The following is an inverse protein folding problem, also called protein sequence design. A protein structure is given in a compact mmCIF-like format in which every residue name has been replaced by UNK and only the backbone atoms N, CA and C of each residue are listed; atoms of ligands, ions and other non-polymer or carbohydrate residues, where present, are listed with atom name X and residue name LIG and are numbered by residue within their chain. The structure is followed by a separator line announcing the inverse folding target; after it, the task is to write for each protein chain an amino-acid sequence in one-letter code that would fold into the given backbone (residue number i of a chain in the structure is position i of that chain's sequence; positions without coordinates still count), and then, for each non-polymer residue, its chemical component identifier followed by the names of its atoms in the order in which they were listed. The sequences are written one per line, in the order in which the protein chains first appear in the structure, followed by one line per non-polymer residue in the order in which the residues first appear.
data_IF_833857647569
#
_entry.id   IF_833857647569
#
_cell.length_a   1.000
_cell.length_b   1.000
_cell.length_c   1.000
_cell.angle_alpha   90.00
_cell.angle_beta   90.00
_cell.angle_gamma   90.00
#
_symmetry.space_group_name_H-M   'P 1'
#
loop_
_entity.id
_entity.type
_entity.pdbx_description
1 polymer ?
#
# COMPACT_ATOMS: atom_id res chain seq x y z
N UNK A 1 37.69 13.20 47.84
CA UNK A 1 36.58 14.12 47.33
C UNK A 1 36.66 13.50 46.20
N UNK A 2 35.72 13.41 45.23
CA UNK A 2 35.52 13.44 43.96
C UNK A 2 35.64 12.47 42.71
N UNK A 3 35.03 12.05 41.86
CA UNK A 3 34.97 11.63 40.19
C UNK A 3 34.14 10.46 40.21
N UNK A 4 33.39 9.72 39.47
CA UNK A 4 32.49 10.88 38.69
C UNK A 4 31.53 9.48 37.93
N UNK A 5 30.27 9.98 37.86
CA UNK A 5 29.37 8.30 37.47
C UNK A 5 29.28 9.04 35.93
N UNK A 6 29.77 7.43 35.18
CA UNK A 6 29.22 7.45 33.97
C UNK A 6 28.13 6.51 34.18
N UNK A 7 27.44 7.98 33.14
CA UNK A 7 26.20 7.36 33.01
C UNK A 7 26.23 6.82 31.60
N UNK A 8 26.05 5.63 31.63
CA UNK A 8 25.97 4.69 30.23
C UNK A 8 24.13 4.26 29.83
N UNK A 9 24.36 5.55 28.92
CA UNK A 9 22.83 5.80 28.49
C UNK A 9 22.86 4.66 27.61
N UNK A 10 22.33 3.57 27.54
CA UNK A 10 22.34 2.22 26.83
C UNK A 10 20.68 2.57 26.12
N UNK A 11 20.95 3.07 25.09
CA UNK A 11 20.48 3.36 24.08
C UNK A 11 20.05 1.71 23.14
N UNK A 12 19.07 1.44 22.91
CA UNK A 12 18.66 -0.14 22.29
C UNK A 12 19.17 0.58 20.78
N UNK A 13 19.73 -0.47 20.56
CA UNK A 13 20.15 -0.65 18.53
C UNK A 13 18.95 -0.76 17.98
N UNK A 14 17.88 -0.02 18.02
CA UNK A 14 16.92 0.15 16.99
C UNK A 14 17.86 -0.33 16.01
N UNK A 15 17.17 -1.49 14.99
CA UNK A 15 17.62 -1.68 13.81
C UNK A 15 17.22 -0.92 12.88
N UNK A 16 18.13 -0.44 11.80
CA UNK A 16 18.11 0.09 10.68
C UNK A 16 16.50 -0.41 10.02
N UNK A 17 15.32 0.60 10.28
CA UNK A 17 14.04 0.47 9.49
C UNK A 17 14.26 0.49 8.00
N UNK A 18 14.59 -0.58 7.83
CA UNK A 18 14.51 -0.83 5.99
C UNK A 18 13.39 -0.48 5.44
N UNK A 19 13.03 0.69 4.35
CA UNK A 19 11.49 0.96 4.14
C UNK A 19 10.97 -0.97 3.48
N UNK A 20 9.72 -0.97 4.01
CA UNK A 20 9.29 -1.83 3.09
C UNK A 20 8.92 -2.08 1.50
N UNK A 21 10.24 -3.09 1.23
CA UNK A 21 10.17 -2.64 -0.44
C UNK A 21 8.85 -4.06 -0.75
N UNK A 22 7.66 -3.39 -1.69
CA UNK A 22 6.74 -4.21 -2.04
C UNK A 22 7.09 -4.59 -3.54
N UNK A 23 7.42 -5.84 -3.40
CA UNK A 23 7.88 -6.67 -4.44
C UNK A 23 7.55 -7.73 -4.97
N UNK A 24 7.14 -8.33 -6.13
CA UNK A 24 6.64 -9.73 -6.51
C UNK A 24 4.90 -9.44 -6.32
N UNK A 25 4.26 -10.97 -6.59
CA UNK A 25 3.04 -11.08 -6.45
C UNK A 25 2.84 -12.34 -5.47
N UNK A 26 1.78 -12.00 -4.60
CA UNK A 26 1.23 -13.00 -3.53
C UNK A 26 0.00 -13.52 -3.73
N UNK A 27 -0.52 -14.61 -3.64
CA UNK A 27 -2.22 -15.18 -4.02
C UNK A 27 -1.92 -15.31 -2.26
N UNK A 28 -3.46 -14.93 -1.97
CA UNK A 28 -3.72 -15.25 -0.21
C UNK A 28 -5.17 -15.14 0.05
N UNK A 29 -5.61 -16.28 0.43
CA UNK A 29 -7.05 -16.27 0.78
C UNK A 29 -7.80 -15.05 1.77
N UNK A 30 -9.19 -14.95 1.43
CA UNK A 30 -9.84 -14.18 2.68
C UNK A 30 -10.18 -14.69 4.02
N UNK A 31 -9.98 -14.54 5.30
CA UNK A 31 -10.52 -15.45 6.36
C UNK A 31 -11.86 -15.04 6.33
N UNK A 32 -12.68 -15.61 6.83
CA UNK A 32 -14.11 -15.71 7.14
C UNK A 32 -14.92 -14.23 7.64
N UNK A 33 -13.83 -13.90 8.25
CA UNK A 33 -14.22 -12.21 9.09
C UNK A 33 -13.78 -10.76 7.90
N UNK A 34 -12.97 -11.11 6.86
CA UNK A 34 -13.29 -10.31 5.82
C UNK A 34 -11.65 -10.14 5.98
N UNK A 35 -10.83 -10.72 6.58
CA UNK A 35 -9.27 -10.22 6.74
C UNK A 35 -7.83 -10.99 6.04
N UNK A 36 -7.30 -10.12 5.41
CA UNK A 36 -6.32 -10.64 4.26
C UNK A 36 -4.97 -10.49 5.06
N UNK A 37 -4.57 -11.52 4.63
CA UNK A 37 -2.50 -11.91 5.28
C UNK A 37 -1.64 -10.32 4.54
N UNK A 38 -0.70 -9.84 4.74
CA UNK A 38 0.32 -9.06 4.51
C UNK A 38 1.29 -10.61 4.19
N UNK A 39 1.96 -10.35 3.25
CA UNK A 39 3.19 -11.09 3.00
C UNK A 39 4.44 -10.81 4.07
N UNK A 40 5.46 -11.78 4.77
CA UNK A 40 5.89 -11.17 6.24
C UNK A 40 7.26 -10.20 5.76
N UNK A 41 7.76 -10.52 4.59
CA UNK A 41 8.33 -9.25 3.55
C UNK A 41 8.36 -7.70 3.68
N UNK A 42 6.80 -7.63 3.70
CA UNK A 42 6.23 -6.46 3.70
C UNK A 42 5.58 -6.24 4.79
N UNK A 43 5.67 -6.79 5.98
CA UNK A 43 4.95 -6.11 6.97
C UNK A 43 6.08 -5.23 8.03
N UNK A 44 5.80 -3.67 8.00
CA UNK A 44 5.98 -3.06 9.00
C UNK A 44 6.25 -3.87 10.58
N UNK A 45 6.53 -3.37 11.17
CA UNK A 45 6.79 -3.77 12.60
C UNK A 45 5.91 -2.98 13.36
N UNK A 46 5.28 -3.46 14.23
CA UNK A 46 3.73 -3.10 14.52
C UNK A 46 3.62 -1.49 15.54
N UNK A 47 4.70 -1.45 16.11
CA UNK A 47 4.78 -0.55 16.97
C UNK A 47 5.58 1.18 16.03
N UNK A 48 5.82 0.11 15.02
CA UNK A 48 6.25 1.17 13.97
C UNK A 48 5.28 2.51 13.68
N UNK A 49 5.97 3.61 12.95
CA UNK A 49 5.01 4.78 12.68
C UNK A 49 4.71 4.10 10.79
N UNK A 50 5.80 3.63 10.68
CA UNK A 50 5.06 2.57 9.43
C UNK A 50 4.20 1.49 8.93
N UNK A 51 3.23 1.42 10.46
CA UNK A 51 1.97 0.31 10.44
C UNK A 51 1.05 1.42 9.83
N UNK A 52 0.69 1.93 8.97
CA UNK A 52 -0.17 2.71 9.08
C UNK A 52 -0.34 2.55 7.04
N UNK A 53 -1.86 2.06 6.59
CA UNK A 53 -2.09 2.11 5.42
C UNK A 53 -2.76 2.85 5.09
N UNK A 54 -2.76 3.86 4.08
CA UNK A 54 -4.52 4.32 3.29
C UNK A 54 -4.45 3.09 1.73
N UNK A 55 -5.59 2.31 1.73
CA UNK A 55 -6.25 1.64 0.85
C UNK A 55 -7.33 2.60 -0.27
N UNK A 56 -6.75 3.35 -1.05
CA UNK A 56 -7.76 3.52 -2.13
C UNK A 56 -8.04 2.61 -3.37
N UNK A 57 -9.72 2.84 -3.97
CA UNK A 57 -10.12 2.20 -5.10
C UNK A 57 -9.11 2.89 -6.38
N UNK A 58 -9.30 1.77 -7.21
CA UNK A 58 -8.38 2.30 -8.91
C UNK A 58 -9.18 2.05 -9.44
N UNK A 59 -9.89 3.03 -10.25
CA UNK A 59 -11.26 2.78 -11.51
C UNK A 59 -10.65 1.50 -12.31
N UNK A 60 -10.01 1.17 -12.31
CA UNK A 60 -9.49 -0.32 -13.00
C UNK A 60 -10.07 -1.45 -12.12
N UNK A 61 -10.58 -1.44 -11.03
CA UNK A 61 -11.70 -2.84 -10.54
C UNK A 61 -10.57 -3.08 -9.13
N UNK A 62 -9.27 -2.39 -9.21
CA UNK A 62 -8.58 -3.23 -8.03
C UNK A 62 -8.53 -2.32 -6.78
N UNK A 63 -8.00 -2.77 -5.50
CA UNK A 63 -7.32 -1.40 -4.79
C UNK A 63 -5.94 -1.53 -4.34
N UNK A 64 -5.39 -0.04 -4.18
CA UNK A 64 -3.99 0.41 -3.99
C UNK A 64 -3.72 0.47 -2.88
N UNK A 65 -2.55 0.12 -2.10
CA UNK A 65 -2.41 0.59 -0.80
C UNK A 65 -1.21 1.01 -0.98
N UNK A 66 -1.50 2.09 -0.31
CA UNK A 66 -0.22 3.13 0.16
C UNK A 66 0.74 3.65 1.59
N UNK A 67 1.78 2.89 1.92
CA UNK A 67 2.57 2.96 2.96
C UNK A 67 2.46 4.66 3.56
N UNK A 68 2.97 4.97 4.73
CA UNK A 68 3.10 6.12 5.14
C UNK A 68 3.51 7.24 4.36
N UNK A 69 4.74 6.87 3.47
CA UNK A 69 5.80 7.93 2.82
C UNK A 69 5.13 8.27 1.77
N UNK A 70 4.16 6.91 1.16
CA UNK A 70 3.71 7.48 -0.44
C UNK A 70 2.04 8.19 0.22
N UNK A 71 2.09 8.04 1.43
CA UNK A 71 0.27 9.11 1.75
C UNK A 71 0.80 10.36 1.85
N UNK A 72 2.08 10.87 2.52
CA UNK A 72 2.73 12.02 2.38
C UNK A 72 2.94 12.92 0.89
N UNK A 73 3.60 11.61 0.23
CA UNK A 73 3.31 12.42 -1.53
C UNK A 73 2.03 12.67 -1.98
N UNK A 74 0.89 11.76 -1.73
CA UNK A 74 0.10 11.93 -1.92
C UNK A 74 -1.12 13.48 -1.18
N UNK A 75 -1.10 13.61 -0.01
CA UNK A 75 -1.21 14.58 0.31
C UNK A 75 -0.75 16.24 -0.09
N UNK A 76 0.54 16.02 -0.47
CA UNK A 76 0.81 17.27 -0.78
C UNK A 76 0.49 17.24 -2.55
N UNK A 77 0.43 16.11 -3.27
CA UNK A 77 -0.33 16.28 -4.25
C UNK A 77 -1.96 17.07 -5.00
N UNK A 78 -2.53 16.40 -3.81
CA UNK A 78 -4.01 16.52 -3.61
C UNK A 78 -4.16 18.05 -3.50
N UNK A 79 -3.04 18.71 -2.48
CA UNK A 79 -2.92 20.05 -1.59
C UNK A 79 -2.73 21.11 -2.87
N UNK A 80 -2.38 20.89 -4.27
CA UNK A 80 -2.10 21.28 -5.30
C UNK A 80 -3.71 21.19 -6.15
N UNK A 81 -4.65 20.63 -5.81
CA UNK A 81 -5.57 21.11 -6.43
C UNK A 81 -6.48 21.97 -6.10
N UNK A 82 -6.71 23.00 -7.29
CA UNK A 82 -7.52 24.13 -6.95
C UNK A 82 -8.73 24.12 -6.28
N UNK A 83 -9.19 25.00 -5.36
CA UNK A 83 -10.34 24.99 -4.90
C UNK A 83 -11.67 25.47 -5.76
N UNK A 84 -11.50 26.11 -6.26
CA UNK A 84 -12.30 26.54 -7.83
C UNK A 84 -12.49 25.71 -8.89
N UNK A 85 -11.65 24.36 -8.66
CA UNK A 85 -12.22 23.27 -9.62
C UNK A 85 -12.90 22.62 -9.39
N UNK A 86 -14.38 22.64 -9.30
CA UNK A 86 -15.69 21.67 -8.86
C UNK A 86 -15.80 20.11 -8.90
N UNK A 87 -14.86 19.93 -10.52
CA UNK A 87 -15.21 18.59 -10.77
C UNK A 87 -13.30 17.86 -10.41
N UNK A 88 -12.50 18.22 -9.92
CA UNK A 88 -11.66 17.99 -9.10
C UNK A 88 -11.90 17.58 -8.08
N UNK A 89 -12.70 18.46 -7.15
CA UNK A 89 -12.80 18.30 -5.66
C UNK A 89 -14.01 17.25 -5.62
N UNK A 90 -15.40 17.26 -6.76
CA UNK A 90 -15.92 16.11 -6.80
C UNK A 90 -15.54 14.64 -6.88
N UNK A 91 -14.31 14.32 -7.93
CA UNK A 91 -13.80 13.44 -8.13
C UNK A 91 -12.43 13.02 -6.93
N UNK A 92 -12.22 14.03 -6.19
CA UNK A 92 -11.57 13.89 -4.76
C UNK A 92 -12.35 13.26 -3.97
N UNK A 93 -13.31 13.61 -3.86
CA UNK A 93 -14.21 13.29 -2.64
C UNK A 93 -15.06 12.32 -2.42
N UNK A 94 -14.98 11.88 -3.99
CA UNK A 94 -15.84 10.52 -4.07
C UNK A 94 -14.51 9.46 -3.87
N UNK A 95 -13.46 9.35 -4.15
CA UNK A 95 -12.11 8.90 -4.01
C UNK A 95 -11.97 8.64 -2.72
N UNK A 96 -12.28 9.83 -1.64
CA UNK A 96 -11.80 9.43 -0.29
C UNK A 96 -12.95 9.31 0.57
N UNK A 97 -14.46 9.32 0.29
CA UNK A 97 -15.69 8.27 0.82
C UNK A 97 -15.35 7.08 0.80
N UNK A 98 -14.93 6.34 -0.48
CA UNK A 98 -14.09 4.89 -0.75
C UNK A 98 -12.86 4.13 0.24
N UNK A 99 -12.30 5.68 0.84
CA UNK A 99 -10.88 5.31 0.84
C UNK A 99 -11.18 4.61 2.28
N UNK A 100 -10.26 4.04 2.74
CA UNK A 100 -9.83 3.24 4.21
C UNK A 100 -8.42 3.37 4.93
N UNK A 101 -8.14 3.44 6.00
CA UNK A 101 -7.11 3.67 6.50
C UNK A 101 -7.13 2.81 7.41
N UNK A 102 -6.09 1.78 7.49
CA UNK A 102 -6.10 0.53 8.21
C UNK A 102 -4.52 0.47 8.24
N UNK A 103 -4.55 -0.34 9.81
CA UNK A 103 -3.18 -1.18 10.47
C UNK A 103 -2.85 -2.83 9.97
N UNK A 104 -2.00 -2.80 9.99
CA UNK A 104 -1.69 -4.64 10.32
C UNK A 104 -1.38 -5.36 11.82
N UNK A 105 -2.30 -5.80 12.10
CA UNK A 105 -2.21 -6.65 13.52
C UNK A 105 -1.24 -7.59 13.73
N UNK A 106 -0.69 -8.03 15.16
CA UNK A 106 0.54 -9.03 15.39
C UNK A 106 0.78 -10.21 14.20
N UNK A 107 -0.27 -10.46 13.82
CA UNK A 107 -0.61 -11.50 12.52
C UNK A 107 0.28 -11.48 11.10
N UNK A 108 0.12 -9.81 11.09
CA UNK A 108 0.17 -9.01 9.85
C UNK A 108 -0.99 -9.54 8.98
N UNK A 109 -1.84 -9.65 9.47
CA UNK A 109 -3.52 -9.21 8.82
C UNK A 109 -3.38 -7.81 8.98
N UNK A 110 -4.59 -7.49 7.78
CA UNK A 110 -5.03 -6.45 7.71
C UNK A 110 -6.97 -6.93 7.22
N UNK A 111 -7.35 -5.66 7.95
CA UNK A 111 -8.65 -5.45 7.60
C UNK A 111 -9.56 -4.48 6.18
N UNK A 112 -9.62 -4.62 5.43
CA UNK A 112 -10.60 -3.92 4.33
C UNK A 112 -12.00 -3.34 5.05
N UNK A 113 -12.81 -2.28 4.27
CA UNK A 113 -13.89 -2.08 4.36
C UNK A 113 -14.88 -3.50 3.21
N UNK A 114 -15.47 -2.89 3.57
CA UNK A 114 -16.62 -4.28 3.05
C UNK A 114 -17.05 -3.56 1.82
N UNK A 115 -16.90 -2.20 1.37
CA UNK A 115 -16.99 -1.03 0.31
C UNK A 115 -16.14 -1.75 -0.27
N UNK A 116 -14.58 -1.64 -0.32
CA UNK A 116 -13.15 -1.77 -1.16
C UNK A 116 -13.38 -3.23 -1.43
N UNK A 117 -13.66 -4.18 -0.54
CA UNK A 117 -14.17 -5.62 -0.67
C UNK A 117 -15.04 -5.85 -1.81
N UNK A 118 -16.39 -5.20 -1.96
CA UNK A 118 -17.14 -4.80 -3.20
C UNK A 118 -16.53 -4.49 -4.23
N UNK A 119 -16.03 -3.32 -4.19
CA UNK A 119 -16.19 -2.46 -5.17
C UNK A 119 -14.39 -3.33 -6.25
N UNK A 120 -13.50 -4.07 -5.37
CA UNK A 120 -12.34 -4.99 -6.36
C UNK A 120 -13.01 -6.13 -6.30
N UNK A 121 -14.38 -6.56 -6.33
CA UNK A 121 -14.79 -8.04 -6.59
C UNK A 121 -14.21 -8.86 -5.74
N UNK A 122 -13.29 -9.08 -4.67
CA UNK A 122 -12.43 -9.40 -3.54
C UNK A 122 -13.74 -10.51 -2.54
N UNK A 123 -13.63 -12.12 -2.99
CA UNK A 123 -14.42 -12.57 -2.10
C UNK A 123 -13.62 -13.80 -1.48
N UNK A 124 -13.10 -14.70 -1.90
CA UNK A 124 -12.36 -15.77 -1.47
C UNK A 124 -10.58 -16.10 -1.91
N UNK A 125 -10.50 -15.37 -2.50
CA UNK A 125 -9.10 -15.12 -2.79
C UNK A 125 -8.56 -13.25 -3.50
N UNK A 126 -7.36 -12.89 -2.82
CA UNK A 126 -6.84 -11.82 -3.14
C UNK A 126 -5.55 -11.83 -3.89
N UNK A 127 -5.41 -11.23 -4.59
CA UNK A 127 -3.72 -11.45 -5.12
C UNK A 127 -2.85 -9.81 -5.16
N UNK A 128 -1.62 -9.97 -4.26
CA UNK A 128 -0.66 -8.82 -3.69
C UNK A 128 -0.26 -8.51 -4.66
N UNK A 129 0.45 -7.06 -5.10
CA UNK A 129 1.25 -7.35 -6.74
C UNK A 129 1.89 -6.09 -5.62
N UNK A 130 3.15 -6.03 -5.53
CA UNK A 130 3.85 -5.16 -5.18
C UNK A 130 4.51 -3.90 -6.22
N UNK A 131 4.70 -2.94 -5.99
CA UNK A 131 4.85 -1.82 -7.62
C UNK A 131 6.18 -0.75 -6.24
N UNK A 132 6.95 -1.28 -5.36
CA UNK A 132 8.11 -0.94 -5.18
C UNK A 132 7.77 -0.03 -4.19
N UNK A 133 7.32 0.97 -4.09
CA UNK A 133 6.84 1.92 -2.91
C UNK A 133 5.82 1.69 -2.85
N UNK A 134 4.26 0.70 -3.02
CA UNK A 134 3.19 0.75 -2.64
C UNK A 134 2.77 -0.96 -3.17
N UNK A 135 1.86 -0.98 -3.19
CA UNK A 135 0.86 -2.30 -3.57
C UNK A 135 -0.42 -2.60 -4.15
N UNK A 136 -0.45 -3.00 -4.66
CA UNK A 136 -2.17 -3.08 -4.85
C UNK A 136 -2.64 -4.55 -4.88
N UNK A 137 -3.86 -4.63 -4.59
CA UNK A 137 -5.01 -5.72 -4.51
C UNK A 137 -5.83 -5.97 -5.42
N UNK A 138 -5.82 -7.03 -5.78
CA UNK A 138 -6.91 -7.54 -7.21
C UNK A 138 -7.63 -8.91 -6.63
N UNK A 139 -8.52 -8.99 -6.54
CA UNK A 139 -9.12 -10.67 -6.89
C UNK A 139 -8.44 -11.26 -8.20
N UNK A 140 -8.55 -12.61 -7.81
CA UNK A 140 -7.96 -13.21 -9.08
C UNK A 140 -8.06 -13.44 -10.38
N UNK A 141 -9.70 -13.35 -10.50
CA UNK A 141 -10.35 -13.08 -11.75
C UNK A 141 -9.91 -11.75 -12.26
N UNK A 142 -9.47 -10.61 -11.47
CA UNK A 142 -8.89 -9.47 -12.12
C UNK A 142 -7.88 -9.42 -12.26
N UNK A 143 -6.92 -9.91 -11.81
CA UNK A 143 -5.33 -10.49 -11.45
C UNK A 143 -5.22 -11.11 -13.44
N UNK A 144 -6.09 -12.55 -13.09
CA UNK A 144 -5.78 -13.07 -14.40
C UNK A 144 -6.32 -12.92 -15.68
N UNK A 145 -7.42 -11.13 -15.70
CA UNK A 145 -7.79 -10.52 -16.60
C UNK A 145 -6.65 -9.52 -17.22
N UNK A 146 -5.92 -9.01 -16.03
CA UNK A 146 -4.39 -8.33 -16.26
C UNK A 146 -3.75 -8.82 -16.70
N UNK A 147 -3.40 -10.11 -16.50
CA UNK A 147 -1.84 -10.60 -17.30
C UNK A 147 -2.39 -11.43 -18.90
N UNK A 148 -3.80 -11.49 -18.55
CA UNK A 148 -4.85 -12.32 -19.98
C UNK A 148 -4.57 -10.69 -21.69
N UNK A 149 -4.71 -9.51 -20.74
CA UNK A 149 -4.42 -9.21 -21.64
C UNK A 149 -3.14 -8.57 -21.88
N UNK A 150 -2.05 -9.12 -21.98
CA UNK A 150 -0.96 -8.96 -22.64
C UNK A 150 -0.08 -7.73 -21.26
N UNK A 151 0.59 -8.40 -21.48
CA UNK A 151 1.54 -7.07 -20.27
C UNK A 151 2.05 -6.40 -21.55
N UNK A 152 2.53 -5.04 -21.30
CA UNK A 152 2.61 -4.03 -22.20
C UNK A 152 3.81 -4.57 -23.12
N UNK A 153 3.80 -4.28 -24.24
CA UNK A 153 5.00 -4.72 -25.71
C UNK A 153 5.98 -4.85 -24.60
N UNK A 154 7.02 -5.89 -24.51
CA UNK A 154 8.13 -5.77 -24.12
C UNK A 154 9.32 -4.65 -24.88
N UNK A 155 8.96 -4.33 -25.87
CA UNK A 155 9.68 -2.92 -26.33
C UNK A 155 9.30 -1.48 -25.75
N UNK A 156 8.17 -1.30 -25.78
CA UNK A 156 7.39 0.04 -25.13
C UNK A 156 7.45 -0.53 -23.28
N UNK A 157 8.07 -1.36 -22.54
CA UNK A 157 8.36 -1.58 -21.57
C UNK A 157 9.88 -1.12 -21.06
N UNK A 158 10.41 -1.19 -22.56
CA UNK A 158 11.93 -0.99 -22.45
C UNK A 158 11.90 0.48 -22.61
N UNK A 159 11.08 1.00 -23.52
CA UNK A 159 11.22 2.60 -23.67
C UNK A 159 11.10 3.21 -22.24
N UNK A 160 9.71 2.37 -21.87
CA UNK A 160 9.31 3.79 -20.71
C UNK A 160 10.72 3.60 -19.47
N UNK A 161 10.81 1.98 -19.22
CA UNK A 161 12.21 1.77 -18.35
C UNK A 161 13.30 2.71 -18.31
N UNK A 162 13.80 3.40 -20.12
CA UNK A 162 14.41 4.03 -20.28
C UNK A 162 14.18 5.28 -19.89
N UNK A 163 12.83 5.84 -20.17
CA UNK A 163 12.94 6.99 -19.67
C UNK A 163 12.93 7.22 -17.90
N UNK A 164 12.86 6.51 -17.44
CA UNK A 164 12.87 6.55 -15.43
C UNK A 164 14.44 6.13 -15.72
N UNK A 165 15.67 5.88 -16.81
CA UNK A 165 16.73 5.49 -16.49
C UNK A 165 17.49 4.11 -15.93
N UNK A 166 16.38 3.39 -16.04
CA UNK A 166 16.11 1.88 -15.36
C UNK A 166 16.64 0.79 -16.69
#
# INVERSE_FOLDING_TARGET
MGRSGSYCFNYPFMPPVFPSRFVGVKRHNIDQKGRLTIPSAWRPGMDSKENFFLALPNPAGFVTVYPPKMIAQLEERISQISMGDMEAQQALTDLMTMAHSFSCDKQGRINLNDELLSFAKIRKGAVLVGKLTSFSIYSDAAFDAMQGSGGADPSTQAAIFKQFGL
#
